data_IF_142870296360
#
_entry.id   IF_142870296360
#
_cell.length_a   1.000
_cell.length_b   1.000
_cell.length_c   1.000
_cell.angle_alpha   90.00
_cell.angle_beta   90.00
_cell.angle_gamma   90.00
#
_symmetry.space_group_name_H-M   'P 1'
#
loop_
_entity.id
_entity.type
_entity.pdbx_description
1 polymer ?
#
# COMPACT_ATOMS: atom_id res chain seq x y z
N UNK A 1 2.28 1.42 -34.65
CA UNK A 1 1.31 0.74 -33.67
C UNK A 1 0.65 1.57 -34.24
N UNK A 2 -0.66 1.49 -34.17
CA UNK A 2 -1.64 3.39 -33.85
C UNK A 2 -2.50 2.47 -33.23
N UNK A 3 -2.08 2.96 -32.10
CA UNK A 3 -2.96 2.77 -30.74
C UNK A 3 -4.36 3.52 -31.02
N UNK A 4 -5.46 3.13 -30.63
CA UNK A 4 -6.55 4.20 -30.58
C UNK A 4 -6.72 5.19 -29.64
N UNK A 5 -7.08 6.15 -28.90
CA UNK A 5 -6.69 7.03 -27.68
C UNK A 5 -7.33 6.94 -26.86
N UNK A 6 -8.44 5.71 -27.09
CA UNK A 6 -8.87 4.70 -25.85
C UNK A 6 -8.29 3.86 -25.37
N UNK A 7 -7.60 3.19 -26.40
CA UNK A 7 -6.33 2.32 -25.93
C UNK A 7 -5.09 2.56 -24.99
N UNK A 8 -4.87 3.82 -25.26
CA UNK A 8 -3.81 4.22 -24.82
C UNK A 8 -3.71 5.23 -23.29
N UNK A 9 -5.45 5.62 -22.87
CA UNK A 9 -5.87 5.62 -21.74
C UNK A 9 -6.37 4.63 -20.90
N UNK A 10 -6.77 3.39 -21.30
CA UNK A 10 -6.58 2.26 -20.79
C UNK A 10 -5.02 1.73 -20.07
N UNK A 11 -4.22 1.61 -21.48
CA UNK A 11 -2.78 1.02 -20.88
C UNK A 11 -2.12 2.37 -19.49
N UNK A 12 -2.33 3.24 -19.96
CA UNK A 12 -2.06 4.82 -18.54
C UNK A 12 -2.35 4.22 -17.35
N UNK A 13 -3.79 3.81 -17.54
CA UNK A 13 -4.66 3.64 -15.89
C UNK A 13 -4.17 2.46 -15.59
N UNK A 14 -4.12 1.33 -15.95
CA UNK A 14 -3.30 -0.13 -15.66
C UNK A 14 -2.21 0.53 -15.59
N UNK A 15 -1.09 1.07 -16.06
CA UNK A 15 0.29 1.19 -15.66
C UNK A 15 0.08 1.78 -14.44
N UNK A 16 -0.44 3.48 -13.93
CA UNK A 16 -0.34 4.28 -13.13
C UNK A 16 -1.16 3.21 -11.68
N UNK A 17 -1.90 2.35 -11.83
CA UNK A 17 -2.45 1.48 -11.18
C UNK A 17 -1.58 0.48 -10.64
N UNK A 18 -1.31 -0.06 -11.39
CA UNK A 18 0.09 -1.07 -11.47
C UNK A 18 1.27 -0.75 -10.26
N UNK A 19 1.53 0.77 -9.86
CA UNK A 19 2.45 1.06 -9.48
C UNK A 19 1.63 1.43 -7.80
N UNK A 20 0.61 2.02 -7.82
CA UNK A 20 -0.49 2.04 -6.48
C UNK A 20 0.08 0.84 -6.07
N UNK A 21 -0.51 -0.89 -6.96
CA UNK A 21 -0.56 -1.88 -5.88
C UNK A 21 1.27 -2.58 -5.68
N UNK A 22 2.00 -2.02 -6.46
CA UNK A 22 3.38 -2.20 -6.02
C UNK A 22 3.86 -1.76 -4.59
N UNK A 23 3.31 -0.23 -4.97
CA UNK A 23 4.09 0.49 -3.69
C UNK A 23 3.07 0.52 -2.70
N UNK A 24 1.76 -0.24 -2.78
CA UNK A 24 0.75 -0.56 -1.46
C UNK A 24 1.69 -1.74 -0.69
N UNK A 25 1.99 -2.82 -1.75
CA UNK A 25 3.09 -4.03 -1.04
C UNK A 25 3.96 -3.69 -0.63
N UNK A 26 5.54 -2.70 -0.89
CA UNK A 26 6.03 -2.32 -0.31
C UNK A 26 6.01 -1.28 0.95
N UNK A 27 5.20 0.01 0.91
CA UNK A 27 4.69 0.30 1.77
C UNK A 27 4.14 0.04 2.65
N UNK A 28 3.66 -1.25 2.72
CA UNK A 28 2.93 -1.85 4.07
C UNK A 28 3.96 -2.86 4.92
N UNK A 29 5.11 -2.81 4.36
CA UNK A 29 6.39 -3.64 4.87
C UNK A 29 6.91 -2.34 6.12
N UNK A 30 7.32 -1.44 5.29
CA UNK A 30 7.52 -0.26 5.89
C UNK A 30 7.16 0.39 7.17
N UNK A 31 5.62 0.97 6.57
CA UNK A 31 5.00 1.38 7.44
C UNK A 31 4.37 0.66 8.54
N UNK A 32 4.36 -0.76 8.56
CA UNK A 32 3.86 -2.12 9.16
C UNK A 32 5.47 -2.22 10.86
N UNK A 33 6.21 -2.11 10.12
CA UNK A 33 7.46 -2.43 10.56
C UNK A 33 7.64 -1.28 11.97
N UNK A 34 7.66 -0.05 10.91
CA UNK A 34 7.36 1.34 11.72
C UNK A 34 6.57 0.86 13.07
N UNK A 35 5.42 0.05 12.49
CA UNK A 35 4.25 0.00 14.03
C UNK A 35 4.68 -0.27 14.93
N UNK A 36 5.09 -1.94 14.32
CA UNK A 36 5.68 -3.18 15.35
C UNK A 36 6.51 -2.82 16.22
N UNK A 37 8.01 -2.15 15.23
CA UNK A 37 8.90 -1.76 16.28
C UNK A 37 8.43 -0.78 17.60
N UNK A 38 7.27 0.28 17.47
CA UNK A 38 6.64 0.80 18.60
C UNK A 38 5.95 -0.11 18.75
N UNK A 39 5.15 -1.06 19.04
CA UNK A 39 4.69 -1.67 19.71
C UNK A 39 5.70 -2.71 20.98
N UNK A 40 6.78 -3.04 20.42
CA UNK A 40 7.33 -4.04 21.18
C UNK A 40 8.88 -3.25 21.78
N UNK A 41 8.85 -2.06 21.53
CA UNK A 41 10.37 -0.92 21.71
C UNK A 41 10.76 -1.40 22.99
N UNK A 42 9.70 -1.48 23.81
CA UNK A 42 10.00 -2.06 25.64
C UNK A 42 10.15 -3.78 25.70
N UNK A 43 9.77 -4.44 25.10
CA UNK A 43 10.24 -5.41 25.24
C UNK A 43 11.22 -6.46 25.03
N UNK A 44 12.52 -5.86 26.19
CA UNK A 44 13.65 -6.66 26.06
C UNK A 44 14.13 -7.32 25.20
N UNK A 45 13.22 -8.88 25.82
CA UNK A 45 13.72 -9.85 24.95
C UNK A 45 13.50 -10.41 23.84
N UNK A 46 12.25 -9.57 22.89
CA UNK A 46 12.07 -9.32 21.69
C UNK A 46 13.54 -8.48 20.85
N UNK A 47 14.18 -9.14 19.79
CA UNK A 47 15.40 -8.67 18.64
C UNK A 47 14.36 -8.61 17.97
N UNK A 48 12.81 -8.99 17.98
CA UNK A 48 11.99 -7.86 17.01
C UNK A 48 12.11 -6.34 16.50
N UNK A 49 12.28 -5.32 17.73
CA UNK A 49 12.64 -4.10 17.31
C UNK A 49 13.81 -4.02 16.54
N UNK A 50 14.87 -4.79 17.05
CA UNK A 50 16.24 -4.52 15.51
C UNK A 50 16.04 -5.39 14.42
N UNK A 51 15.27 -6.19 14.51
CA UNK A 51 14.92 -6.40 13.03
C UNK A 51 13.93 -5.51 12.28
N UNK A 52 12.94 -5.23 12.72
CA UNK A 52 12.46 -4.48 12.49
C UNK A 52 12.66 -2.83 12.16
N UNK A 53 13.63 -2.38 12.86
CA UNK A 53 14.57 -0.87 12.56
C UNK A 53 15.48 -1.41 11.57
N UNK A 54 16.33 -2.32 11.10
CA UNK A 54 16.26 -2.88 10.26
C UNK A 54 16.35 -2.84 8.78
N UNK A 55 14.88 -2.95 8.74
CA UNK A 55 14.35 -3.09 7.48
C UNK A 55 13.53 -1.76 6.90
N UNK A 56 13.17 -0.64 8.28
CA UNK A 56 12.46 0.40 8.38
C UNK A 56 13.36 1.38 7.17
N UNK A 57 14.85 1.68 6.89
CA UNK A 57 15.38 2.49 6.50
C UNK A 57 15.60 2.28 4.88
N UNK A 58 16.51 0.85 4.51
CA UNK A 58 16.34 0.51 3.28
C UNK A 58 14.78 0.74 2.29
N UNK A 59 14.13 -0.07 2.92
CA UNK A 59 12.99 0.28 2.24
C UNK A 59 12.00 1.27 2.54
N UNK A 60 12.23 2.38 2.85
CA UNK A 60 11.88 4.05 3.38
C UNK A 60 12.50 4.21 1.74
N UNK A 61 13.16 4.40 1.43
CA UNK A 61 14.12 5.34 0.56
C UNK A 61 12.83 4.95 -0.94
N UNK A 62 13.24 3.46 -0.85
CA UNK A 62 12.62 3.31 -2.31
C UNK A 62 10.83 3.03 -2.31
N UNK A 63 10.64 3.29 -1.06
CA UNK A 63 8.56 3.68 -1.36
C UNK A 63 8.36 5.00 -1.14
N UNK A 64 9.11 5.99 -1.27
CA UNK A 64 9.21 7.18 -1.62
C UNK A 64 9.36 7.71 -3.10
N UNK A 65 9.99 6.80 -3.52
CA UNK A 65 10.48 6.68 -4.97
C UNK A 65 9.28 6.44 -5.92
N UNK A 66 8.68 5.28 -5.66
CA UNK A 66 7.40 5.20 -6.13
C UNK A 66 5.92 6.01 -5.68
N UNK A 67 6.06 6.62 -4.51
CA UNK A 67 4.64 7.39 -4.40
C UNK A 67 4.94 8.93 -4.76
N UNK A 68 6.24 9.37 -5.74
CA UNK A 68 6.59 10.55 -6.10
C UNK A 68 6.13 10.00 -7.57
N UNK A 69 6.65 8.77 -7.89
CA UNK A 69 6.43 8.33 -9.37
C UNK A 69 4.93 8.09 -9.84
N UNK A 70 4.28 7.72 -8.82
CA UNK A 70 2.96 7.95 -8.88
C UNK A 70 2.13 9.09 -9.33
N UNK A 71 2.80 10.17 -8.76
CA UNK A 71 1.76 11.49 -8.58
C UNK A 71 1.98 12.29 -9.81
N UNK A 72 3.72 12.17 -10.19
CA UNK A 72 4.26 12.06 -11.62
C UNK A 72 3.80 11.85 -12.50
N UNK A 73 3.17 10.52 -12.27
CA UNK A 73 2.75 9.69 -13.81
C UNK A 73 1.15 10.34 -13.54
N UNK A 74 0.38 10.66 -12.62
CA UNK A 74 -1.05 11.09 -12.96
C UNK A 74 -0.94 12.30 -13.64
N UNK A 75 -0.40 13.11 -12.83
CA UNK A 75 0.40 14.42 -13.53
C UNK A 75 0.46 14.65 -15.35
N UNK A 76 1.21 13.33 -15.98
CA UNK A 76 1.64 13.47 -16.97
C UNK A 76 0.60 12.98 -17.71
N UNK A 77 -0.20 11.77 -17.70
CA UNK A 77 -1.14 11.19 -18.25
C UNK A 77 -1.94 11.78 -17.55
N UNK A 78 -3.26 12.20 -17.06
CA UNK A 78 -4.02 12.29 -16.49
C UNK A 78 -4.29 14.06 -15.95
N UNK A 79 -3.74 15.19 -16.87
CA UNK A 79 -3.87 16.46 -15.98
C UNK A 79 -5.35 16.77 -15.28
N UNK A 80 -6.11 15.96 -16.41
CA UNK A 80 -7.33 16.64 -15.80
C UNK A 80 -8.14 16.06 -14.65
N UNK A 81 -7.49 14.48 -14.29
CA UNK A 81 -7.95 14.37 -12.83
C UNK A 81 -7.14 14.41 -11.83
N UNK A 82 -5.69 15.06 -12.24
CA UNK A 82 -4.63 15.77 -11.10
C UNK A 82 -5.08 17.13 -10.60
N UNK A 83 -5.68 17.88 -12.14
CA UNK A 83 -6.24 19.28 -11.04
C UNK A 83 -7.33 18.99 -10.29
N UNK A 84 -8.50 18.11 -9.98
CA UNK A 84 -9.39 17.36 -9.48
C UNK A 84 -8.82 17.87 -7.96
N UNK A 85 -8.01 16.07 -8.18
CA UNK A 85 -7.49 14.76 -7.55
C UNK A 85 -6.95 16.27 -6.21
N UNK A 86 -6.07 17.20 -6.87
CA UNK A 86 -5.12 18.09 -6.76
C UNK A 86 -5.85 18.81 -5.39
N UNK A 87 -6.96 20.15 -6.00
CA UNK A 87 -7.96 20.21 -5.05
C UNK A 87 -8.31 19.83 -4.11
N UNK A 88 -8.84 18.77 -4.00
CA UNK A 88 -9.64 18.07 -3.16
C UNK A 88 -8.94 17.07 -2.09
N UNK A 89 -7.51 16.71 -2.49
CA UNK A 89 -6.60 16.23 -1.39
C UNK A 89 -5.75 17.29 -0.91
N UNK A 90 -5.81 18.71 -0.75
CA UNK A 90 -4.97 19.36 -0.50
C UNK A 90 -4.80 19.22 1.07
N UNK A 91 -5.64 19.30 1.93
CA UNK A 91 -5.39 18.81 3.18
C UNK A 91 -5.01 17.42 3.80
N UNK A 92 -5.79 15.84 2.87
CA UNK A 92 -5.00 15.13 3.42
C UNK A 92 -3.81 14.62 2.42
N UNK A 93 -3.50 15.30 1.42
CA UNK A 93 -2.18 15.61 0.87
C UNK A 93 -0.80 15.84 1.83
N UNK A 94 -1.47 17.05 2.16
CA UNK A 94 -0.12 18.18 3.22
C UNK A 94 -0.31 17.19 4.21
N UNK A 95 -0.81 16.51 5.75
CA UNK A 95 -0.43 15.53 6.67
C UNK A 95 -0.33 14.63 6.14
N UNK A 96 -0.01 13.68 4.70
CA UNK A 96 0.70 12.94 4.65
C UNK A 96 2.34 13.48 4.34
N UNK A 97 2.76 14.51 3.42
CA UNK A 97 3.86 15.26 3.65
C UNK A 97 4.19 15.77 4.78
N UNK A 98 3.94 16.13 5.66
CA UNK A 98 3.95 16.35 6.45
C UNK A 98 4.41 15.20 7.87
N UNK A 99 3.39 14.31 7.98
CA UNK A 99 3.91 12.96 8.59
C UNK A 99 5.55 12.46 7.93
N UNK A 100 5.20 12.52 6.63
CA UNK A 100 6.91 11.97 5.61
C UNK A 100 8.25 12.90 6.26
N UNK A 101 7.95 14.07 6.16
CA UNK A 101 8.58 14.77 6.29
C UNK A 101 9.19 14.94 7.70
N UNK A 102 8.52 14.55 8.74
CA UNK A 102 8.49 14.26 10.42
C UNK A 102 9.94 13.04 10.57
N UNK A 103 8.98 11.79 9.52
CA UNK A 103 10.02 10.92 9.75
C UNK A 103 10.95 10.46 9.33
N UNK A 104 11.26 11.15 7.76
CA UNK A 104 12.58 11.34 7.06
C UNK A 104 13.99 12.50 7.90
N UNK A 105 13.27 13.34 8.78
CA UNK A 105 13.71 14.06 9.71
C UNK A 105 14.54 13.46 10.98
N UNK A 106 13.63 12.75 11.18
CA UNK A 106 13.95 11.49 12.71
C UNK A 106 14.73 10.28 12.23
N UNK A 107 14.52 10.43 11.45
CA UNK A 107 15.24 8.96 10.55
C UNK A 107 17.09 9.32 10.64
N UNK A 108 17.09 10.65 10.16
CA UNK A 108 17.99 11.53 10.02
C UNK A 108 18.96 11.46 11.27
N UNK A 109 18.33 12.01 11.73
CA UNK A 109 18.67 12.64 13.43
C UNK A 109 18.97 11.03 14.17
N UNK A 110 18.28 10.03 13.89
CA UNK A 110 18.48 8.67 14.85
C UNK A 110 19.98 8.24 14.72
N UNK A 111 20.32 8.87 12.68
CA UNK A 111 21.71 8.44 12.88
C UNK A 111 23.07 9.14 12.98
N UNK A 112 22.63 10.76 13.61
CA UNK A 112 23.22 11.81 13.62
C UNK A 112 23.38 12.33 14.91
N UNK A 113 22.84 11.71 15.99
CA UNK A 113 22.51 11.53 17.40
C UNK A 113 22.14 10.62 18.33
N UNK A 114 22.83 10.44 19.27
CA UNK A 114 22.11 9.27 20.09
C UNK A 114 20.93 10.37 20.84
N UNK A 115 20.31 8.65 21.39
CA UNK A 115 18.70 9.01 22.02
C UNK A 115 17.51 9.75 21.14
N UNK A 116 17.87 9.89 20.20
CA UNK A 116 16.74 10.39 18.88
C UNK A 116 16.02 8.43 18.80
N UNK A 117 16.76 7.61 18.41
CA UNK A 117 16.31 6.06 18.20
C UNK A 117 15.04 6.08 19.02
N UNK A 118 14.36 6.17 20.13
CA UNK A 118 13.20 6.18 21.07
C UNK A 118 12.09 7.11 19.99
N UNK A 119 12.81 7.94 19.36
CA UNK A 119 11.95 9.33 19.13
C UNK A 119 11.40 8.43 17.75
N UNK A 120 12.39 8.56 17.03
CA UNK A 120 11.98 7.47 15.58
C UNK A 120 11.59 6.80 15.76
N UNK A 121 11.25 5.64 16.39
CA UNK A 121 10.49 4.74 16.75
C UNK A 121 9.00 4.94 17.13
N UNK A 122 8.86 5.98 17.72
CA UNK A 122 7.21 6.47 18.16
C UNK A 122 6.83 7.28 17.17
N UNK A 123 7.99 7.99 15.97
CA UNK A 123 7.33 8.96 14.94
C UNK A 123 7.05 7.55 13.73
N UNK A 124 7.78 6.49 13.53
CA UNK A 124 8.15 5.77 12.33
C UNK A 124 6.52 4.92 13.29
N UNK A 125 6.23 4.51 14.56
CA UNK A 125 4.78 3.56 14.70
C UNK A 125 3.92 4.76 14.47
N UNK A 126 3.62 5.76 14.81
CA UNK A 126 2.27 6.61 14.53
C UNK A 126 2.07 7.50 13.05
N UNK A 127 3.50 7.46 12.18
CA UNK A 127 3.47 7.64 11.08
C UNK A 127 2.91 5.99 10.37
N UNK A 128 3.49 5.24 10.41
CA UNK A 128 3.14 4.02 10.01
C UNK A 128 1.50 3.35 10.21
N UNK A 129 0.69 4.43 11.00
CA UNK A 129 -0.43 3.60 11.13
C UNK A 129 -1.18 5.25 10.66
N UNK A 130 -0.95 6.29 10.06
CA UNK A 130 -1.40 7.34 10.08
C UNK A 130 -1.94 7.11 8.59
N UNK A 131 -0.62 7.23 7.87
CA UNK A 131 -0.47 7.54 6.42
C UNK A 131 -1.02 6.45 6.02
N UNK A 132 -0.88 5.09 5.89
CA UNK A 132 -2.12 4.36 4.98
C UNK A 132 -3.42 4.51 5.41
N UNK A 133 -3.63 5.08 6.33
CA UNK A 133 -5.22 5.55 6.78
C UNK A 133 -6.17 6.77 6.01
N UNK A 134 -5.00 7.86 5.82
CA UNK A 134 -5.11 8.82 5.54
C UNK A 134 -4.82 9.06 3.82
N UNK A 135 -3.76 7.80 2.70
CA UNK A 135 -3.49 8.02 1.69
C UNK A 135 -4.68 7.28 1.44
N UNK A 136 -5.06 5.93 1.89
CA UNK A 136 -6.19 5.29 0.75
C UNK A 136 -7.73 6.56 0.88
N UNK A 137 -7.78 7.21 1.87
CA UNK A 137 -8.87 7.87 1.65
C UNK A 137 -9.22 8.92 -0.10
N UNK A 138 -7.99 9.34 -0.30
CA UNK A 138 -7.69 9.03 -2.07
C UNK A 138 -9.09 8.21 -3.23
N UNK A 139 -8.82 7.18 -2.25
CA UNK A 139 -10.14 6.15 -3.37
C UNK A 139 -11.86 6.73 -3.21
N UNK A 140 -12.16 6.06 -1.68
CA UNK A 140 -13.79 6.95 -1.47
C UNK A 140 -14.13 7.93 -1.67
N UNK A 141 -13.31 9.09 -2.17
CA UNK A 141 -13.50 10.51 -2.40
C UNK A 141 -13.66 10.32 -4.03
N UNK A 142 -13.20 9.60 -4.62
CA UNK A 142 -13.26 9.50 -6.19
C UNK A 142 -14.49 8.60 -6.71
N UNK A 143 -15.60 8.47 -5.17
CA UNK A 143 -16.65 7.96 -5.58
C UNK A 143 -17.87 8.66 -5.68
N UNK A 144 -17.93 9.88 -5.65
CA UNK A 144 -18.63 10.77 -6.26
C UNK A 144 -19.00 11.52 -5.22
N UNK A 145 -19.60 10.97 -3.85
CA UNK A 145 -20.23 11.82 -2.85
C UNK A 145 -19.67 12.96 -1.97
N UNK A 146 -18.35 12.63 -2.52
CA UNK A 146 -17.73 14.01 -1.28
C UNK A 146 -17.14 15.22 -2.29
N UNK A 147 -16.80 14.96 -3.47
CA UNK A 147 -16.57 15.94 -4.32
C UNK A 147 -17.86 17.18 -5.14
N UNK A 148 -17.61 18.18 -4.69
CA UNK A 148 -18.96 19.53 -5.67
C UNK A 148 -18.30 20.09 -6.07
N UNK A 149 -18.68 21.06 -7.31
CA UNK A 149 -18.01 21.89 -7.78
C UNK A 149 -19.20 23.43 -7.01
N UNK A 150 -17.72 24.23 -6.72
CA UNK A 150 -18.39 25.58 -5.91
C UNK A 150 -17.46 26.43 -6.68
N UNK A 151 -18.17 27.54 -7.56
CA UNK A 151 -17.28 28.49 -8.15
C UNK A 151 -16.30 28.44 -9.29
N UNK A 152 -16.71 27.30 -9.77
CA UNK A 152 -15.72 26.61 -11.12
C UNK A 152 -14.45 25.73 -10.39
N UNK A 153 -14.68 25.69 -8.86
CA UNK A 153 -12.94 24.93 -8.38
C UNK A 153 -14.08 23.76 -7.67
N UNK A 154 -13.21 22.58 -7.63
CA UNK A 154 -13.79 21.48 -6.94
C UNK A 154 -13.18 21.42 -5.60
N UNK A 155 -14.05 21.26 -4.84
CA UNK A 155 -13.96 21.68 -3.13
C UNK A 155 -14.60 19.80 -2.68
N UNK A 156 -13.54 19.52 -1.23
CA UNK A 156 -13.88 18.34 -0.39
C UNK A 156 -15.06 18.46 0.53
N UNK A 157 -15.72 18.19 0.51
CA UNK A 157 -16.70 18.19 1.54
C UNK A 157 -16.37 17.25 2.47
N UNK A 158 -15.27 18.11 3.12
CA UNK A 158 -14.43 17.24 4.17
C UNK A 158 -15.09 16.72 5.26
N UNK A 159 -16.48 18.00 6.17
CA UNK A 159 -17.28 17.20 7.31
C UNK A 159 -17.78 15.76 6.73
N UNK A 160 -18.42 15.53 5.86
CA UNK A 160 -19.22 14.61 5.31
C UNK A 160 -18.40 13.60 5.02
N UNK A 161 -16.62 13.63 4.54
CA UNK A 161 -16.26 12.49 4.54
C UNK A 161 -15.38 11.91 6.01
N UNK A 162 -15.50 13.15 6.67
CA UNK A 162 -15.16 12.63 7.93
C UNK A 162 -16.54 11.49 8.65
N UNK A 163 -17.67 11.77 8.32
CA UNK A 163 -18.58 11.28 8.89
C UNK A 163 -19.48 9.76 8.15
N UNK A 164 -18.80 9.55 6.98
CA UNK A 164 -18.66 8.49 6.42
C UNK A 164 -18.61 6.82 6.98
N UNK A 165 -19.12 6.08 7.11
CA UNK A 165 -18.75 4.71 7.86
C UNK A 165 -17.84 4.14 6.50
N UNK A 166 -18.46 4.50 5.14
CA UNK A 166 -17.47 4.24 3.85
C UNK A 166 -15.80 4.63 3.88
N UNK A 167 -15.86 5.86 4.31
CA UNK A 167 -13.90 6.28 4.53
C UNK A 167 -13.55 6.07 5.56
N UNK A 168 -14.46 5.29 6.67
CA UNK A 168 -13.58 4.66 7.89
C UNK A 168 -13.10 3.54 7.51
N UNK A 169 -14.33 2.73 6.46
CA UNK A 169 -13.74 1.27 6.42
C UNK A 169 -12.86 1.42 5.69
N UNK A 170 -12.91 1.74 4.26
CA UNK A 170 -11.08 2.01 3.97
C UNK A 170 -10.40 2.35 4.64
N UNK A 171 -10.03 3.34 5.98
CA UNK A 171 -9.05 3.78 6.27
C UNK A 171 -8.68 2.17 7.83
N UNK A 172 -9.86 1.53 7.95
CA UNK A 172 -9.44 0.41 8.97
C UNK A 172 -9.21 -0.47 8.15
N UNK A 173 -9.82 -0.78 6.60
CA UNK A 173 -8.96 -1.86 5.79
C UNK A 173 -7.63 -1.69 5.19
N UNK A 174 -7.17 -0.28 5.21
CA UNK A 174 -5.61 0.31 4.98
C UNK A 174 -4.74 -0.08 6.18
N UNK A 175 -4.88 0.21 7.25
CA UNK A 175 -4.22 -0.03 8.49
C UNK A 175 -4.38 -1.59 9.23
N UNK A 176 -5.53 -2.40 8.83
CA UNK A 176 -5.11 -4.11 9.31
C UNK A 176 -4.44 -4.67 7.75
N UNK A 177 -4.84 -4.35 6.76
CA UNK A 177 -3.92 -5.17 5.84
C UNK A 177 -2.41 -4.80 5.41
N UNK A 178 -2.14 -3.65 5.57
CA UNK A 178 -0.70 -3.26 6.33
C UNK A 178 -0.21 -3.89 7.18
N UNK A 179 -0.95 -4.17 8.54
CA UNK A 179 0.22 -4.15 9.92
C UNK A 179 -0.51 -6.05 9.39
N UNK A 180 -1.44 -6.60 8.70
CA UNK A 180 -1.41 -7.81 8.30
C UNK A 180 -0.42 -8.34 7.23
N UNK A 181 0.03 -7.57 6.30
CA UNK A 181 1.22 -8.11 5.50
C UNK A 181 2.36 -8.02 5.94
N UNK A 182 2.41 -6.50 6.28
CA UNK A 182 4.26 -6.72 7.48
C UNK A 182 4.24 -7.66 8.35
N UNK A 183 3.12 -8.24 9.16
CA UNK A 183 3.16 -9.13 10.01
C UNK A 183 3.62 -10.67 9.02
N UNK A 184 3.54 -10.78 8.48
CA UNK A 184 3.44 -11.89 6.92
C UNK A 184 4.89 -11.94 6.27
N UNK A 185 5.13 -10.57 5.93
CA UNK A 185 6.25 -10.53 6.01
C UNK A 185 7.87 -10.44 6.80
N UNK A 186 7.46 -9.89 8.05
CA UNK A 186 8.78 -10.10 9.07
C UNK A 186 8.71 -11.45 9.70
N UNK A 187 7.54 -11.89 9.92
CA UNK A 187 7.43 -13.32 10.11
C UNK A 187 8.11 -14.49 8.97
N UNK A 188 8.31 -13.96 7.70
CA UNK A 188 9.19 -15.17 6.82
C UNK A 188 10.68 -14.65 6.89
N UNK A 189 10.28 -13.29 7.26
CA UNK A 189 12.09 -12.93 7.43
C UNK A 189 12.92 -13.41 8.79
N UNK A 190 12.22 -13.34 9.67
CA UNK A 190 12.31 -14.05 11.04
C UNK A 190 12.45 -15.38 11.17
N UNK A 191 11.64 -16.20 10.28
CA UNK A 191 11.79 -17.56 9.89
C UNK A 191 13.27 -18.03 9.46
N UNK A 192 13.35 -17.30 8.18
CA UNK A 192 15.09 -17.55 7.66
C UNK A 192 15.99 -17.16 8.33
N UNK A 193 16.09 -16.10 9.38
CA UNK A 193 17.37 -15.42 10.04
C UNK A 193 17.25 -16.64 11.02
N UNK A 194 16.45 -17.86 11.53
CA UNK A 194 16.17 -18.49 12.53
C UNK A 194 15.70 -18.12 14.06
N UNK A 195 15.91 -16.48 13.83
CA UNK A 195 15.38 -15.81 15.09
C UNK A 195 13.74 -16.37 15.76
N UNK A 196 13.65 -17.08 16.54
CA UNK A 196 12.16 -17.80 17.14
C UNK A 196 11.48 -17.19 17.60
N UNK A 197 11.94 -16.24 19.08
CA UNK A 197 10.49 -15.30 19.31
C UNK A 197 10.00 -14.22 18.49
N UNK A 198 10.86 -13.87 17.47
CA UNK A 198 10.27 -12.74 17.06
C UNK A 198 9.43 -13.56 15.70
N UNK A 199 9.43 -14.72 15.03
CA UNK A 199 9.02 -15.43 14.13
C UNK A 199 7.41 -15.70 14.83
N UNK A 200 7.08 -16.43 16.10
CA UNK A 200 5.79 -16.38 17.05
C UNK A 200 5.21 -15.31 17.27
N UNK A 201 5.59 -14.09 17.67
CA UNK A 201 5.28 -12.86 18.09
C UNK A 201 4.71 -12.37 16.21
N UNK A 202 5.28 -12.07 15.42
CA UNK A 202 4.50 -11.86 14.13
C UNK A 202 4.28 -13.06 13.19
N UNK A 203 4.01 -14.07 13.73
CA UNK A 203 2.79 -15.06 13.24
C UNK A 203 1.41 -14.13 13.96
N UNK A 204 1.77 -14.42 14.78
CA UNK A 204 0.35 -14.31 16.38
C UNK A 204 -0.31 -12.99 15.86
N UNK A 205 0.81 -11.82 15.28
CA UNK A 205 0.03 -10.53 14.48
C UNK A 205 -0.62 -10.64 13.41
N UNK A 206 -0.16 -11.29 12.67
CA UNK A 206 -1.28 -11.96 11.41
C UNK A 206 -2.39 -12.53 11.72
N UNK A 207 -2.19 -13.57 12.48
CA UNK A 207 -3.27 -14.36 13.06
C UNK A 207 -4.27 -13.55 13.47
N UNK A 208 -4.04 -12.26 13.92
CA UNK A 208 -4.63 -11.43 14.60
C UNK A 208 -5.36 -10.40 13.32
N UNK A 209 -4.32 -9.90 12.48
CA UNK A 209 -4.90 -8.39 11.71
C UNK A 209 -5.76 -9.29 10.31
N UNK A 210 -5.11 -10.36 9.95
CA UNK A 210 -5.56 -10.90 9.09
C UNK A 210 -7.08 -10.74 8.67
N UNK A 211 -8.10 -11.49 9.67
CA UNK A 211 -9.07 -11.51 10.12
C UNK A 211 -9.73 -10.20 10.07
N UNK A 212 -8.98 -9.04 10.60
CA UNK A 212 -9.21 -7.91 10.67
C UNK A 212 -9.26 -7.07 9.62
N UNK A 213 -8.52 -7.49 8.76
CA UNK A 213 -8.62 -6.78 7.63
C UNK A 213 -9.55 -7.03 6.60
N UNK A 214 -10.08 -8.34 6.92
CA UNK A 214 -11.11 -9.18 5.78
C UNK A 214 -12.38 -8.57 6.17
N UNK A 215 -12.32 -8.71 7.49
CA UNK A 215 -14.03 -8.05 8.10
C UNK A 215 -14.12 -6.60 7.64
N UNK A 216 -13.02 -5.41 7.65
CA UNK A 216 -13.00 -4.00 7.16
C UNK A 216 -13.37 -4.82 4.99
N UNK A 217 -12.79 -5.36 4.64
CA UNK A 217 -13.02 -5.34 3.53
C UNK A 217 -14.96 -5.82 2.87
N UNK A 218 -15.01 -6.34 3.91
CA UNK A 218 -16.67 -7.17 4.24
C UNK A 218 -17.26 -5.51 4.36
N UNK A 219 -16.87 -4.60 5.12
CA UNK A 219 -17.91 -3.37 5.48
C UNK A 219 -17.27 -2.58 4.42
N UNK A 220 -15.70 -2.64 3.89
CA UNK A 220 -15.84 -1.33 2.57
C UNK A 220 -16.97 -2.14 1.89
N UNK A 221 -17.48 -3.50 1.13
CA UNK A 221 -18.60 -3.64 0.08
C UNK A 221 -19.77 -3.33 0.84
N UNK A 222 -20.05 -3.32 2.17
CA UNK A 222 -21.53 -3.36 2.74
C UNK A 222 -21.66 -2.02 2.56
N UNK A 223 -21.06 -0.92 2.89
CA UNK A 223 -20.57 0.44 3.00
C UNK A 223 -20.74 1.13 1.71
N UNK A 224 -20.61 0.41 0.96
CA UNK A 224 -20.26 0.70 -0.91
C UNK A 224 -21.49 0.32 -1.18
N UNK A 225 -22.37 -0.38 -1.22
CA UNK A 225 -23.28 -0.48 -1.30
C UNK A 225 -24.45 0.26 -1.59
N UNK A 226 -24.34 1.15 0.25
CA UNK A 226 -25.48 2.21 0.32
C UNK A 226 -24.62 3.40 0.18
N UNK A 227 -23.45 3.93 0.17
CA UNK A 227 -22.77 5.27 -0.46
C UNK A 227 -22.34 5.49 -2.21
N UNK A 228 -22.05 4.23 -2.40
CA UNK A 228 -21.12 4.35 -3.95
C UNK A 228 -22.01 2.59 -4.99
N UNK A 229 -23.22 2.76 -4.94
CA UNK A 229 -23.83 1.86 -5.43
C UNK A 229 -24.05 1.05 -6.60
N UNK A 230 -23.29 2.15 -7.96
CA UNK A 230 -23.02 2.00 -8.98
C UNK A 230 -21.51 1.35 -8.72
N UNK A 231 -20.75 1.73 -7.71
CA UNK A 231 -19.53 0.90 -7.97
C UNK A 231 -19.24 -0.50 -7.25
N UNK A 232 -20.69 -1.03 -6.48
CA UNK A 232 -20.92 -2.03 -5.61
C UNK A 232 -21.42 -3.11 -6.84
N UNK A 233 -22.57 -2.53 -7.70
CA UNK A 233 -23.07 -3.14 -8.93
C UNK A 233 -21.66 -3.80 -9.73
N UNK A 234 -20.91 -3.25 -10.30
CA UNK A 234 -19.34 -3.45 -10.94
C UNK A 234 -18.75 -4.86 -10.04
N UNK A 235 -18.55 -4.46 -8.90
CA UNK A 235 -17.66 -5.22 -8.23
C UNK A 235 -18.24 -6.36 -8.43
N UNK A 236 -19.96 -6.30 -7.82
CA UNK A 236 -20.72 -7.46 -8.02
C UNK A 236 -20.71 -8.40 -9.45
N UNK A 237 -20.27 -7.72 -10.43
CA UNK A 237 -20.49 -8.01 -11.63
C UNK A 237 -18.77 -9.23 -11.72
N UNK A 238 -17.35 -8.93 -10.80
CA UNK A 238 -16.37 -9.53 -11.02
C UNK A 238 -16.70 -10.66 -9.70
N UNK A 239 -17.99 -11.24 -9.29
CA UNK A 239 -17.84 -11.89 -8.66
C UNK A 239 -16.62 -13.40 -8.58
N UNK A 240 -16.48 -14.07 -9.73
CA UNK A 240 -15.78 -15.09 -9.68
C UNK A 240 -14.43 -14.67 -9.14
N UNK A 241 -13.96 -13.36 -9.34
CA UNK A 241 -12.75 -13.03 -8.95
C UNK A 241 -12.44 -12.53 -7.60
N UNK A 242 -13.68 -11.77 -7.05
CA UNK A 242 -13.77 -11.96 -5.10
C UNK A 242 -13.96 -13.17 -4.88
N UNK A 243 -14.35 -14.13 -5.42
CA UNK A 243 -14.63 -15.84 -4.92
C UNK A 243 -12.99 -15.70 -4.74
N UNK A 244 -12.13 -15.90 -5.53
CA UNK A 244 -11.09 -16.50 -5.99
C UNK A 244 -9.85 -15.61 -5.18
N UNK A 245 -10.12 -14.19 -4.67
CA UNK A 245 -9.45 -13.81 -3.80
C UNK A 245 -9.52 -14.20 -2.80
N UNK A 246 -11.01 -13.96 -2.06
CA UNK A 246 -11.28 -14.76 -0.71
C UNK A 246 -10.96 -16.47 -1.22
N UNK A 247 -10.64 -17.08 -1.71
CA UNK A 247 -9.82 -18.26 -1.14
C UNK A 247 -8.65 -18.31 -1.40
N UNK A 248 -8.00 -17.38 -1.56
CA UNK A 248 -6.46 -17.08 -1.70
C UNK A 248 -6.15 -16.61 -0.46
N UNK A 249 -7.06 -15.81 0.34
CA UNK A 249 -6.86 -15.37 2.13
C UNK A 249 -6.81 -16.75 3.00
N UNK A 250 -7.76 -17.40 2.48
CA UNK A 250 -7.96 -18.98 2.84
C UNK A 250 -7.04 -19.61 2.68
N UNK A 251 -6.31 -19.53 1.54
CA UNK A 251 -5.15 -20.67 1.56
C UNK A 251 -3.95 -19.85 2.47
N UNK A 252 -3.62 -18.17 2.14
CA UNK A 252 -2.79 -17.77 3.05
C UNK A 252 -2.82 -18.04 4.66
N UNK A 253 -4.41 -17.84 5.28
CA UNK A 253 -4.63 -18.25 6.58
C UNK A 253 -4.43 -19.35 6.97
N UNK A 254 -4.55 -20.85 5.78
CA UNK A 254 -4.34 -22.29 6.72
C UNK A 254 -2.90 -22.22 6.16
N UNK A 255 -2.21 -21.61 5.66
CA UNK A 255 -0.77 -21.84 5.71
C UNK A 255 -0.26 -21.38 6.90
N UNK A 256 -0.34 -20.58 7.83
CA UNK A 256 -0.06 -20.24 8.96
C UNK A 256 -0.06 -21.50 10.02
N UNK A 257 -1.16 -22.43 9.54
CA UNK A 257 -1.31 -23.62 10.52
C UNK A 257 -0.96 -24.84 9.92
N UNK A 258 -0.59 -24.53 8.78
CA UNK A 258 0.12 -26.01 8.50
C UNK A 258 1.95 -26.17 8.90
N UNK A 259 2.01 -27.47 8.95
CA UNK A 259 3.71 -27.97 9.78
C UNK A 259 4.92 -27.24 8.85
N UNK A 260 5.35 -26.36 9.35
CA UNK A 260 6.87 -25.70 8.55
C UNK A 260 7.77 -26.66 7.62
N UNK A 261 8.16 -26.11 6.64
CA UNK A 261 8.60 -27.26 5.82
C UNK A 261 10.67 -27.22 6.20
N UNK A 262 10.90 -25.95 6.61
CA UNK A 262 12.26 -25.88 7.17
C UNK A 262 12.60 -25.85 8.74
N UNK A 263 11.61 -26.49 9.54
CA UNK A 263 11.94 -26.77 10.82
C UNK A 263 10.20 -27.69 11.16
N UNK A 264 10.74 -29.20 11.69
CA UNK A 264 9.50 -29.48 11.89
C UNK A 264 8.49 -29.58 12.98
N UNK A 265 9.39 -28.59 14.27
CA UNK A 265 9.12 -28.17 15.26
C UNK A 265 7.79 -26.81 15.39
N UNK A 266 8.49 -26.56 13.88
CA UNK A 266 7.35 -25.09 13.88
C UNK A 266 6.00 -25.44 12.81
N UNK A 267 5.01 -24.23 13.52
CA UNK A 267 3.66 -24.18 12.86
C UNK A 267 3.96 -22.98 11.91
N UNK A 268 3.25 -23.00 10.41
CA UNK A 268 3.41 -22.08 9.80
C UNK A 268 4.13 -21.95 8.45
N UNK A 269 3.69 -21.72 7.13
CA UNK A 269 4.81 -21.53 6.04
C UNK A 269 4.48 -20.13 5.27
N UNK A 270 5.20 -19.08 6.12
CA UNK A 270 5.20 -17.70 5.80
C UNK A 270 5.58 -17.02 4.57
N UNK A 271 6.39 -17.93 3.61
CA UNK A 271 6.46 -17.34 2.00
C UNK A 271 4.96 -17.45 1.45
N UNK A 272 4.68 -19.32 1.68
CA UNK A 272 3.55 -19.54 1.00
C UNK A 272 2.53 -18.79 1.13
N UNK A 273 2.36 -17.84 2.58
CA UNK A 273 0.93 -16.67 3.33
C UNK A 273 1.69 -15.82 2.18
N UNK A 274 2.49 -15.26 2.39
CA UNK A 274 3.20 -13.97 1.38
C UNK A 274 3.16 -14.20 0.16
N UNK A 275 2.93 -15.10 -0.50
CA UNK A 275 2.81 -15.01 -2.19
C UNK A 275 1.08 -15.47 -2.54
N UNK A 276 0.32 -16.28 -1.50
CA UNK A 276 -1.06 -16.44 -1.91
C UNK A 276 -1.60 -15.15 -1.09
N UNK A 277 -1.35 -14.49 -0.18
CA UNK A 277 -1.97 -13.07 0.35
C UNK A 277 -1.35 -12.04 -1.08
N UNK A 278 -0.31 -11.75 -1.51
CA UNK A 278 -0.01 -10.84 -2.49
C UNK A 278 -0.78 -11.00 -3.86
N UNK A 279 -1.18 -12.43 -4.21
CA UNK A 279 -2.10 -12.81 -5.03
C UNK A 279 -2.80 -12.68 -5.31
N UNK A 280 -3.93 -12.52 -3.54
CA UNK A 280 -5.39 -12.35 -3.13
C UNK A 280 -5.60 -10.65 -3.45
N UNK A 281 -4.64 -9.60 -2.66
CA UNK A 281 -4.92 -8.60 -3.00
C UNK A 281 -4.43 -7.65 -4.55
N UNK A 282 -4.11 -8.71 -5.33
CA UNK A 282 -3.61 -8.25 -6.89
C UNK A 282 -4.73 -8.82 -7.27
N UNK A 283 -5.97 -9.88 -7.05
CA UNK A 283 -6.95 -10.16 -7.69
C UNK A 283 -7.93 -9.13 -6.88
N UNK A 284 -8.13 -8.65 -5.98
CA UNK A 284 -9.39 -7.82 -5.28
C UNK A 284 -8.63 -6.54 -6.16
N UNK A 285 -7.37 -5.99 -6.07
CA UNK A 285 -7.23 -4.63 -6.65
C UNK A 285 -7.82 -4.85 -7.87
N UNK A 286 -7.24 -6.01 -8.65
CA UNK A 286 -7.63 -6.04 -10.68
C UNK A 286 -9.19 -5.99 -10.33
N UNK A 287 -10.17 -6.30 -9.63
CA UNK A 287 -11.73 -6.43 -9.74
C UNK A 287 -12.32 -4.83 -9.27
N UNK A 288 -11.75 -4.39 -8.11
CA UNK A 288 -11.53 -3.00 -8.03
C UNK A 288 -11.54 -1.66 -9.10
N UNK A 289 -10.44 -1.89 -9.52
CA UNK A 289 -10.01 -0.65 -10.79
C UNK A 289 -10.62 -0.61 -11.71
N UNK A 290 -10.91 -2.51 -12.25
CA UNK A 290 -11.86 -2.60 -13.62
C UNK A 290 -13.19 -2.11 -13.05
N UNK A 291 -13.97 -2.39 -11.88
CA UNK A 291 -14.90 -1.85 -11.91
C UNK A 291 -15.61 -0.21 -11.73
N UNK A 292 -14.26 0.63 -11.27
CA UNK A 292 -14.12 2.06 -11.38
C UNK A 292 -13.91 2.40 -12.93
N UNK A 293 -13.35 1.73 -13.86
CA UNK A 293 -13.53 2.21 -15.12
C UNK A 293 -15.04 2.47 -15.80
N UNK A 294 -15.21 3.26 -16.32
CA UNK A 294 -14.51 3.88 -17.00
C UNK A 294 -14.22 5.52 -16.32
N UNK A 295 -14.11 5.73 -14.93
CA UNK A 295 -14.05 6.76 -14.27
C UNK A 295 -12.77 6.86 -13.68
N UNK A 296 -12.55 8.41 -13.26
CA UNK A 296 -11.09 8.69 -12.48
C UNK A 296 -11.17 9.05 -11.25
N UNK A 297 -12.85 9.77 -11.44
CA UNK A 297 -13.59 10.45 -10.58
C UNK A 297 -14.65 10.87 -10.85
N UNK A 298 -15.85 9.56 -10.06
CA UNK A 298 -17.38 9.67 -10.36
C UNK A 298 -18.03 10.93 -9.74
N UNK A 299 -19.18 11.26 -10.58
CA UNK A 299 -19.20 10.94 -12.12
C UNK A 299 -18.78 12.04 -13.42
N UNK A 300 -17.76 13.04 -12.56
CA UNK A 300 -17.58 13.87 -13.95
C UNK A 300 -15.93 13.69 -14.25
N UNK A 301 -15.21 13.03 -13.89
CA UNK A 301 -13.68 12.92 -14.40
C UNK A 301 -14.05 11.66 -14.75
N UNK A 302 -13.80 11.28 -16.22
CA UNK A 302 -13.59 10.26 -16.66
C UNK A 302 -12.15 10.05 -17.36
N UNK A 303 -11.54 8.72 -17.38
CA UNK A 303 -9.80 8.43 -17.75
C UNK A 303 -9.92 9.19 -19.39
N UNK A 304 -10.76 9.08 -19.71
CA UNK A 304 -10.74 9.99 -21.69
C UNK A 304 -10.61 11.76 -21.70
N UNK A 305 -11.50 12.23 -20.69
CA UNK A 305 -11.58 13.35 -20.45
C UNK A 305 -10.32 13.75 -19.62
N UNK A 306 -10.05 13.10 -18.65
CA UNK A 306 -8.82 13.31 -17.79
C UNK A 306 -7.74 13.52 -18.13
N UNK A 307 -7.24 12.61 -19.94
CA UNK A 307 -6.44 11.97 -20.66
C UNK A 307 -5.54 12.98 -21.39
N UNK A 308 -4.13 13.41 -21.46
CA UNK A 308 -3.05 13.84 -22.19
C UNK A 308 -3.36 13.44 -23.27
N UNK A 309 -3.07 14.34 -23.99
CA UNK A 309 -3.21 14.21 -25.92
C UNK A 309 -2.12 13.10 -25.95
N UNK A 310 -2.63 12.04 -27.34
CA UNK A 310 -1.79 10.69 -27.28
C UNK A 310 -0.75 10.96 -27.67
N UNK A 311 0.21 11.74 -28.51
CA UNK A 311 1.15 11.87 -28.65
C UNK A 311 2.24 12.00 -27.99
N UNK A 312 1.58 13.48 -26.87
CA UNK A 312 3.00 13.36 -25.59
C UNK A 312 2.40 12.13 -24.98
N UNK A 313 1.51 11.28 -24.49
CA UNK A 313 0.89 10.06 -23.88
C UNK A 313 2.35 8.65 -24.43
N UNK A 314 2.67 8.70 -25.90
CA UNK A 314 3.28 8.12 -26.19
C UNK A 314 4.74 8.91 -25.87
N UNK A 315 5.63 9.91 -26.27
CA UNK A 315 6.67 10.28 -25.77
C UNK A 315 7.14 10.27 -24.43
N UNK A 316 5.81 10.42 -23.13
CA UNK A 316 5.94 10.17 -22.08
C UNK A 316 5.94 8.58 -21.54
N UNK A 317 5.29 7.81 -22.24
CA UNK A 317 5.15 6.58 -21.86
C UNK A 317 6.67 5.80 -22.72
N UNK A 318 7.27 6.32 -23.64
CA UNK A 318 8.57 5.95 -24.09
C UNK A 318 9.88 6.44 -23.55
N UNK A 319 9.79 7.32 -22.73
CA UNK A 319 10.59 8.16 -21.10
C UNK A 319 10.23 7.63 -20.39
N UNK A 320 9.47 6.75 -19.54
CA UNK A 320 9.03 6.09 -18.42
C UNK A 320 9.93 4.48 -19.19
N UNK A 321 9.46 3.89 -19.75
CA UNK A 321 10.03 2.74 -20.03
C UNK A 321 11.56 2.79 -19.93
N UNK A 322 12.37 3.55 -20.35
CA UNK A 322 13.86 4.23 -20.34
C UNK A 322 14.16 4.74 -19.50
N UNK A 323 13.22 4.96 -18.36
CA UNK A 323 13.87 5.28 -17.25
C UNK A 323 13.21 3.95 -16.26
N UNK A 324 12.70 3.18 -16.63
CA UNK A 324 12.52 1.80 -15.59
C UNK A 324 13.74 1.02 -16.29
N UNK A 325 13.98 0.81 -17.01
CA UNK A 325 15.61 0.22 -17.91
C UNK A 325 16.18 0.68 -16.89
N UNK A 326 16.59 2.06 -16.85
CA UNK A 326 17.58 2.25 -15.82
C UNK A 326 17.84 2.15 -14.58
N UNK A 327 16.68 2.44 -14.19
CA UNK A 327 16.06 1.95 -12.55
C UNK A 327 16.20 0.38 -12.02
N UNK A 328 15.25 0.28 -12.84
CA UNK A 328 15.26 -1.74 -12.62
C UNK A 328 16.91 -2.08 -12.21
N UNK A 329 17.75 -2.47 -13.18
CA UNK A 329 19.08 -3.06 -12.33
C UNK A 329 19.48 -2.14 -11.24
N UNK A 330 18.93 -1.14 -10.42
CA UNK A 330 19.88 -0.53 -9.50
C UNK A 330 18.73 -0.88 -8.28
N UNK A 331 17.37 -1.56 -8.67
CA UNK A 331 16.66 -1.68 -7.75
C UNK A 331 16.84 -3.32 -7.33
N UNK A 332 17.39 -3.98 -8.25
CA UNK A 332 17.69 -5.19 -8.30
C UNK A 332 19.20 -5.51 -7.83
N UNK A 333 20.01 -4.73 -8.08
CA UNK A 333 21.19 -4.80 -6.95
C UNK A 333 21.20 -4.24 -5.45
N UNK A 334 20.26 -3.32 -5.57
CA UNK A 334 19.87 -2.85 -3.73
C UNK A 334 19.18 -4.58 -3.12
N UNK A 335 18.16 -5.01 -3.91
CA UNK A 335 17.76 -5.74 -3.53
C UNK A 335 18.75 -7.10 -3.21
N UNK A 336 19.32 -7.24 -3.81
CA UNK A 336 20.44 -8.54 -4.13
C UNK A 336 21.44 -8.92 -2.94
N UNK A 337 21.84 -7.25 -2.75
CA UNK A 337 22.90 -6.66 -1.60
C UNK A 337 22.20 -7.18 -0.37
N UNK A 338 20.68 -5.84 -0.29
CA UNK A 338 20.81 -5.78 1.05
C UNK A 338 19.44 -6.78 1.72
N UNK A 339 18.73 -6.92 0.78
CA UNK A 339 17.31 -8.36 1.72
C UNK A 339 17.97 -9.78 1.30
N UNK A 340 18.69 -9.90 0.01
CA UNK A 340 19.49 -11.53 0.03
C UNK A 340 20.67 -11.53 0.64
N UNK A 341 21.77 -11.01 1.09
CA UNK A 341 23.05 -11.52 1.41
C UNK A 341 21.99 -11.76 2.50
N UNK A 342 22.81 -13.38 3.20
CA UNK A 342 22.64 -13.65 4.60
C UNK A 342 24.01 -13.40 5.41
N UNK A 343 24.46 -12.51 4.99
CA UNK A 343 25.80 -11.78 5.79
C UNK A 343 25.72 -10.66 6.29
N UNK A 344 24.99 -10.35 5.27
CA UNK A 344 23.94 -8.69 6.15
C UNK A 344 23.33 -9.18 7.24
N UNK A 345 22.27 -9.61 7.13
CA UNK A 345 21.36 -9.86 8.30
C UNK A 345 22.13 -10.99 9.66
N UNK A 346 22.92 -11.51 9.71
CA UNK A 346 23.86 -12.17 10.16
C UNK A 346 25.05 -10.83 10.99
N UNK A 347 25.62 -10.38 10.22
CA UNK A 347 26.76 -10.03 10.34
C UNK A 347 27.41 -9.08 11.99
N UNK A 348 25.90 -8.24 12.85
CA UNK A 348 26.49 -7.27 13.48
C UNK A 348 25.94 -8.00 14.78
N UNK A 349 26.38 -9.36 15.71
CA UNK A 349 26.35 -9.34 17.08
C UNK A 349 28.11 -8.15 17.19
#
# INVERSE_FOLDING_TARGET
>A
MQFDGTTDALLAISIVWGFIFIYAVMASMDFGAGFWSMIYMNKKQLKATNIANRYLSPTWEVTNVFIVGIVVALFSFFPGGTYVLGTVLLIPGSIILLLLAIRSGFLVFSHAAKGYEKALTYVSGISGFIIPAVLILVLPVTHGDFVYQQNGAYQLAFAHLLLSPHAYSFMGFAIFSTLFLSSLLLADFSNVAGERDAYQVYRRNALISGPLALIMSFFIMMTMRTEANWLFTRMMNGLPWLVLSFLLFLIAFAALFLPNTYNKDRLGKPRLAVIAITLQYFTASYVYGRSHLPYMIYPDVTIQSGFTAPETFRALFISYIIGFIILFPGFYYFWKLFMKDRRYIKQHE
#
